data_IF_058775690609
#
_entry.id   IF_058775690609
#
_cell.length_a   1.000
_cell.length_b   1.000
_cell.length_c   1.000
_cell.angle_alpha   90.00
_cell.angle_beta   90.00
_cell.angle_gamma   90.00
#
_symmetry.space_group_name_H-M   'P 1'
#
loop_
_entity.id
_entity.type
_entity.pdbx_description
1 polymer ?
#
# COMPACT_ATOMS: atom_id res chain seq x y z
N UNK A 1 28.94 -4.93 4.44
CA UNK A 1 28.46 -4.72 3.50
C UNK A 1 27.46 -5.78 2.65
N UNK A 2 28.61 -6.90 2.99
CA UNK A 2 27.46 -8.30 2.10
C UNK A 2 26.29 -8.81 3.11
N UNK A 3 26.26 -8.65 4.54
CA UNK A 3 25.02 -8.54 5.38
C UNK A 3 23.67 -8.01 4.41
N UNK A 4 24.00 -6.42 4.11
CA UNK A 4 22.47 -5.80 3.91
C UNK A 4 22.40 -6.11 2.24
N UNK A 5 22.79 -6.65 1.63
CA UNK A 5 22.38 -7.36 0.66
C UNK A 5 21.86 -8.43 0.66
N UNK A 6 21.86 -9.17 1.60
CA UNK A 6 21.15 -10.72 1.84
C UNK A 6 19.90 -10.51 2.44
N UNK A 7 20.03 -9.45 3.71
CA UNK A 7 18.78 -8.89 4.16
C UNK A 7 17.74 -8.26 3.38
N UNK A 8 17.93 -7.53 2.15
CA UNK A 8 17.00 -6.86 1.13
C UNK A 8 16.69 -8.15 0.54
N UNK A 9 17.75 -8.75 -0.07
CA UNK A 9 17.18 -9.70 -0.73
C UNK A 9 16.40 -10.36 -0.20
N UNK A 10 16.02 -11.26 1.00
CA UNK A 10 15.38 -11.87 2.03
C UNK A 10 13.94 -11.09 2.00
N UNK A 11 13.96 -9.60 2.48
CA UNK A 11 12.77 -9.06 2.35
C UNK A 11 11.97 -9.07 1.01
N UNK A 12 12.99 -9.29 0.07
CA UNK A 12 12.79 -8.69 -1.59
C UNK A 12 11.67 -10.50 -1.63
N UNK A 13 11.79 -10.89 -1.37
CA UNK A 13 11.65 -12.83 -1.68
C UNK A 13 10.25 -12.50 -0.65
N UNK A 14 10.52 -12.83 0.84
CA UNK A 14 8.87 -12.34 1.15
C UNK A 14 8.06 -11.92 0.83
N UNK A 15 8.41 -10.09 0.16
CA UNK A 15 7.55 -9.89 -0.65
C UNK A 15 6.79 -10.30 -1.54
N UNK A 16 7.74 -10.94 -2.40
CA UNK A 16 7.02 -11.70 -3.59
C UNK A 16 6.35 -12.70 -3.54
N UNK A 17 6.41 -13.46 -2.50
CA UNK A 17 6.01 -14.66 -2.09
C UNK A 17 4.90 -14.11 -1.16
N UNK A 18 4.08 -13.27 -0.51
CA UNK A 18 2.77 -12.78 -0.84
C UNK A 18 2.12 -12.41 -1.56
N UNK A 19 2.31 -11.76 -2.86
CA UNK A 19 2.03 -11.51 -3.86
C UNK A 19 1.88 -12.28 -5.16
N UNK A 20 2.86 -13.93 -4.64
CA UNK A 20 2.80 -14.71 -5.57
C UNK A 20 1.46 -15.69 -5.93
N UNK A 21 0.39 -15.29 -5.47
CA UNK A 21 -0.92 -16.00 -5.67
C UNK A 21 -1.41 -15.42 -6.70
N UNK A 22 -1.49 -16.72 -7.42
CA UNK A 22 -2.11 -16.55 -8.97
C UNK A 22 -3.61 -16.08 -8.94
N UNK A 23 -3.61 -15.24 -9.80
CA UNK A 23 -5.11 -14.31 -9.66
C UNK A 23 -6.02 -14.99 -10.44
N UNK A 24 -7.11 -15.21 -9.56
CA UNK A 24 -8.37 -16.40 -10.40
C UNK A 24 -8.87 -15.77 -11.69
N UNK A 25 -8.53 -16.66 -12.72
CA UNK A 25 -8.85 -15.98 -14.22
C UNK A 25 -10.28 -17.00 -14.61
N UNK A 26 -10.31 -17.78 -13.87
CA UNK A 26 -11.37 -18.53 -14.05
C UNK A 26 -13.19 -17.62 -14.31
N UNK A 27 -13.48 -16.75 -12.99
CA UNK A 27 -14.30 -16.24 -13.68
C UNK A 27 -14.15 -14.27 -12.60
N UNK A 28 -14.97 -13.86 -13.11
CA UNK A 28 -15.35 -12.53 -13.07
C UNK A 28 -15.66 -13.13 -11.33
N UNK A 29 -16.42 -13.09 -11.24
CA UNK A 29 -16.66 -13.31 -9.60
C UNK A 29 -15.45 -13.92 -8.53
N UNK A 30 -15.02 -14.69 -9.14
CA UNK A 30 -13.68 -15.18 -8.57
C UNK A 30 -12.53 -13.84 -8.15
N UNK A 31 -12.36 -13.05 -9.37
CA UNK A 31 -11.63 -12.24 -9.57
C UNK A 31 -11.77 -11.53 -8.93
N UNK A 32 -12.99 -11.08 -8.49
CA UNK A 32 -13.48 -9.68 -8.04
C UNK A 32 -13.75 -10.14 -6.65
N UNK A 33 -14.04 -10.99 -6.08
CA UNK A 33 -14.01 -11.68 -4.86
C UNK A 33 -12.26 -11.77 -4.29
N UNK A 34 -11.31 -12.35 -4.92
CA UNK A 34 -10.25 -12.01 -4.46
C UNK A 34 -9.48 -10.55 -4.22
N UNK A 35 -9.78 -9.66 -5.43
CA UNK A 35 -9.21 -8.34 -5.26
C UNK A 35 -9.50 -7.21 -4.68
N UNK A 36 -11.13 -7.80 -3.80
CA UNK A 36 -12.11 -7.31 -2.68
C UNK A 36 -11.23 -7.62 -1.55
N UNK A 37 -10.88 -8.84 -1.19
CA UNK A 37 -10.24 -9.13 0.02
C UNK A 37 -8.62 -8.84 0.15
N UNK A 38 -7.78 -8.59 -1.22
CA UNK A 38 -6.76 -7.85 -1.49
C UNK A 38 -7.02 -6.67 -0.80
N UNK A 39 -7.95 -5.85 -0.90
CA UNK A 39 -8.52 -4.32 -0.39
C UNK A 39 -8.57 -4.16 0.78
N UNK A 40 -8.80 -5.45 1.28
CA UNK A 40 -9.51 -5.33 2.42
C UNK A 40 -8.13 -5.39 3.63
N UNK A 41 -7.48 -6.80 3.28
CA UNK A 41 -6.06 -6.62 3.55
C UNK A 41 -5.10 -6.05 3.91
N UNK A 42 -5.47 -4.98 2.31
CA UNK A 42 -4.19 -3.47 2.30
C UNK A 42 -4.68 -2.74 3.36
N UNK A 43 -6.35 -2.47 3.56
CA UNK A 43 -6.73 -1.25 4.06
C UNK A 43 -6.16 -1.57 5.86
N UNK A 44 -6.57 -2.76 6.36
CA UNK A 44 -6.35 -3.74 7.59
C UNK A 44 -4.72 -3.26 8.09
N UNK A 45 -4.08 -3.78 6.99
CA UNK A 45 -2.53 -3.42 7.17
C UNK A 45 -2.24 -1.58 7.02
N UNK A 46 -2.71 -0.57 6.51
CA UNK A 46 -2.64 0.46 6.68
C UNK A 46 -2.92 1.07 8.08
N UNK A 47 -4.27 0.48 8.35
CA UNK A 47 -4.62 1.06 9.76
C UNK A 47 -3.44 0.62 10.67
N UNK A 48 -3.22 -0.73 10.49
CA UNK A 48 -2.48 -0.96 11.69
C UNK A 48 -0.74 -0.50 11.89
N UNK A 49 -0.96 -0.24 10.62
CA UNK A 49 0.81 0.51 10.55
C UNK A 49 0.91 2.01 10.69
N UNK A 50 -0.46 2.61 10.99
CA UNK A 50 -0.67 4.16 11.04
C UNK A 50 -0.02 4.77 9.73
N UNK A 51 -0.78 4.49 8.34
CA UNK A 51 -0.18 4.76 7.34
C UNK A 51 -1.60 5.26 6.91
N UNK A 52 -1.18 5.91 5.45
CA UNK A 52 -2.34 6.51 4.31
C UNK A 52 -1.86 6.62 3.38
N UNK A 53 -2.74 6.08 2.49
CA UNK A 53 -2.60 6.44 1.06
C UNK A 53 -3.55 7.02 0.74
N UNK A 54 -3.00 8.12 -0.39
CA UNK A 54 -3.97 8.82 -1.16
C UNK A 54 -3.63 9.24 -2.89
N UNK A 55 -4.52 9.59 -3.47
CA UNK A 55 -4.14 9.96 -4.52
C UNK A 55 -3.59 11.06 -4.79
N UNK A 56 -2.52 11.40 -5.51
CA UNK A 56 -1.70 12.94 -5.89
C UNK A 56 -3.05 13.87 -6.66
N UNK A 57 -2.89 14.87 -6.81
CA UNK A 57 -4.47 15.81 -7.85
C UNK A 57 -3.55 15.60 -8.87
N UNK A 58 -2.59 15.35 -9.07
CA UNK A 58 -2.30 14.69 -10.71
C UNK A 58 -3.13 13.40 -11.63
N UNK A 59 -2.86 13.94 -12.91
CA UNK A 59 -3.68 13.01 -13.63
C UNK A 59 -2.83 11.55 -13.93
N UNK A 60 -1.75 11.50 -12.99
CA UNK A 60 -0.77 10.49 -13.50
C UNK A 60 -1.13 8.99 -12.86
N UNK A 61 -2.06 9.09 -11.83
CA UNK A 61 -2.39 8.11 -11.06
C UNK A 61 -1.34 7.90 -9.92
N UNK A 62 -0.99 8.67 -9.42
CA UNK A 62 0.39 8.62 -8.68
C UNK A 62 -0.07 8.67 -7.23
N UNK A 63 0.36 7.76 -6.54
CA UNK A 63 -0.09 7.75 -5.03
C UNK A 63 0.94 8.12 -4.03
N UNK A 64 0.46 8.74 -3.16
CA UNK A 64 1.20 9.31 -1.78
C UNK A 64 1.00 7.82 -1.07
N UNK A 65 1.97 7.69 -0.20
CA UNK A 65 2.07 6.44 1.02
C UNK A 65 2.73 7.43 2.13
N UNK A 66 2.65 7.25 3.37
CA UNK A 66 3.44 7.63 4.34
C UNK A 66 2.56 7.47 5.68
N UNK A 67 3.21 8.27 6.97
CA UNK A 67 2.83 8.20 7.45
C UNK A 67 1.41 9.06 7.94
N UNK A 68 0.09 8.75 8.38
CA UNK A 68 -0.85 9.30 8.75
C UNK A 68 -0.71 10.55 9.63
N UNK A 69 0.15 10.40 10.63
CA UNK A 69 -0.01 11.68 11.45
C UNK A 69 0.54 12.58 11.38
N UNK A 70 1.74 12.27 10.71
CA UNK A 70 3.07 13.58 9.70
C UNK A 70 2.05 14.08 8.75
N UNK A 71 0.70 13.05 7.86
CA UNK A 71 -0.20 14.00 6.79
C UNK A 71 -1.01 14.86 7.56
N UNK A 72 -1.52 14.53 8.28
CA UNK A 72 -2.28 15.15 9.34
C UNK A 72 -1.93 16.83 10.01
N UNK A 73 -0.82 16.48 9.96
CA UNK A 73 -0.13 17.91 10.46
C UNK A 73 -0.36 18.73 9.70
N UNK A 74 0.84 18.68 8.50
CA UNK A 74 0.77 19.27 7.41
C UNK A 74 -1.01 19.74 6.42
N UNK A 75 -1.61 18.21 6.30
CA UNK A 75 -2.91 18.87 6.24
C UNK A 75 -3.65 19.74 6.71
N UNK A 76 -3.87 19.81 7.90
CA UNK A 76 -4.73 20.79 9.37
C UNK A 76 -3.67 22.31 9.47
N UNK A 77 -2.11 22.38 8.92
CA UNK A 77 -1.87 23.39 8.51
C UNK A 77 -2.01 24.15 7.42
N UNK A 78 -1.91 23.64 6.47
CA UNK A 78 -2.52 24.20 5.27
C UNK A 78 -3.99 24.91 4.98
N UNK A 79 -4.96 23.92 6.09
CA UNK A 79 -6.44 24.51 5.79
C UNK A 79 -6.45 26.08 6.82
N UNK A 80 -5.21 25.88 7.71
CA UNK A 80 -5.06 26.86 8.41
C UNK A 80 -4.45 28.14 7.77
N UNK A 81 -3.92 28.02 6.71
CA UNK A 81 -3.50 29.57 6.09
C UNK A 81 -3.83 29.75 4.44
N UNK A 82 -5.19 28.84 4.65
CA UNK A 82 -5.82 29.43 3.25
C UNK A 82 -7.08 29.72 4.04
#
# INVERSE_FOLDING_TARGET
MVQSMFLQKKIKDLYMEMFSTIIPSKSMYERAHYEQQLIEQMQNDLKRFNLILRRTHDQQNVFYLGDRKSFEIVSNQFMLET
#
